data_IF_193992287448
#
_entry.id   IF_193992287448
#
_cell.length_a   1.000
_cell.length_b   1.000
_cell.length_c   1.000
_cell.angle_alpha   90.00
_cell.angle_beta   90.00
_cell.angle_gamma   90.00
#
_symmetry.space_group_name_H-M   'P 1'
#
loop_
_entity.id
_entity.type
_entity.pdbx_description
1 polymer ?
#
# COMPACT_ATOMS: atom_id res chain seq x y z
N UNK A 1 3.17 9.36 -12.25
CA UNK A 1 3.11 8.64 -11.10
C UNK A 1 3.86 7.43 -10.59
N UNK A 2 4.19 7.99 -9.21
CA UNK A 2 5.43 7.07 -8.76
C UNK A 2 4.36 6.60 -7.23
N UNK A 3 4.99 4.95 -6.82
CA UNK A 3 5.02 4.69 -5.54
C UNK A 3 6.27 4.60 -4.52
N UNK A 4 6.84 4.86 -3.49
CA UNK A 4 7.86 4.60 -2.68
C UNK A 4 7.15 4.20 -1.24
N UNK A 5 8.06 3.29 -0.35
CA UNK A 5 7.92 2.88 0.53
C UNK A 5 9.08 3.22 1.28
N UNK A 6 8.71 4.41 2.53
CA UNK A 6 9.85 5.72 2.56
C UNK A 6 11.17 4.66 4.31
N UNK A 7 10.65 3.91 4.33
CA UNK A 7 11.30 3.19 5.58
C UNK A 7 11.80 1.74 4.98
N UNK A 8 13.05 1.46 5.32
CA UNK A 8 13.77 0.26 5.42
C UNK A 8 14.76 0.06 6.87
N UNK A 9 14.89 -1.13 7.16
CA UNK A 9 14.01 -2.40 7.28
C UNK A 9 12.58 -1.61 7.77
N UNK A 10 11.70 -3.25 7.47
CA UNK A 10 10.57 -2.74 7.90
C UNK A 10 9.78 -4.20 8.81
N UNK A 11 9.79 -3.82 10.35
CA UNK A 11 9.30 -4.88 11.40
C UNK A 11 7.56 -5.31 11.07
N UNK A 12 7.82 -6.50 11.34
CA UNK A 12 6.09 -6.48 11.62
C UNK A 12 6.08 -5.94 12.99
N UNK A 13 4.59 -5.41 12.73
CA UNK A 13 4.32 -4.67 13.97
C UNK A 13 4.47 -2.94 13.50
N UNK A 14 5.53 -2.74 12.23
CA UNK A 14 5.50 -1.54 12.23
C UNK A 14 4.05 -0.91 11.24
N UNK A 15 4.33 0.67 11.47
CA UNK A 15 3.73 1.41 10.55
C UNK A 15 4.50 1.64 9.75
N UNK A 16 3.94 1.48 8.42
CA UNK A 16 4.64 1.82 6.83
C UNK A 16 4.09 2.82 6.41
N UNK A 17 5.45 3.80 5.85
CA UNK A 17 5.08 4.71 5.43
C UNK A 17 5.27 5.02 4.34
N UNK A 18 4.51 5.24 3.35
CA UNK A 18 4.30 5.19 1.66
C UNK A 18 4.14 6.81 1.59
N UNK A 19 4.89 7.15 0.29
CA UNK A 19 4.59 8.32 -0.34
C UNK A 19 4.36 7.80 -2.12
N UNK A 20 3.14 8.68 -2.38
CA UNK A 20 2.79 8.62 -4.02
C UNK A 20 2.98 10.50 -4.69
N UNK A 21 4.05 10.28 -5.37
CA UNK A 21 4.31 11.11 -6.17
C UNK A 21 3.87 11.35 -7.70
N UNK A 22 3.24 12.68 -7.96
CA UNK A 22 3.14 13.03 -9.25
C UNK A 22 4.38 13.08 -9.79
N UNK A 23 5.03 12.34 -11.03
CA UNK A 23 6.20 12.45 -11.45
C UNK A 23 5.39 12.90 -13.32
N UNK A 24 4.74 13.36 -13.36
CA UNK A 24 4.33 13.31 -14.57
C UNK A 24 3.67 15.08 -14.57
N UNK A 25 3.19 15.77 -16.10
CA UNK A 25 2.76 17.05 -16.78
C UNK A 25 1.83 17.80 -16.47
N UNK A 26 0.81 16.45 -15.99
CA UNK A 26 -0.80 16.84 -15.89
C UNK A 26 -0.92 16.68 -14.07
N UNK A 27 -1.97 17.19 -13.87
CA UNK A 27 -2.65 17.13 -12.94
C UNK A 27 -3.08 15.43 -12.74
N UNK A 28 -3.42 14.17 -11.72
CA UNK A 28 -3.60 13.34 -11.40
C UNK A 28 -4.78 13.04 -10.27
N UNK A 29 -5.42 12.30 -10.29
CA UNK A 29 -6.85 12.67 -9.17
C UNK A 29 -6.14 11.37 -8.29
N UNK A 30 -5.98 11.46 -7.18
CA UNK A 30 -6.11 9.82 -6.46
C UNK A 30 -7.31 9.90 -5.48
N UNK A 31 -8.00 8.81 -5.29
CA UNK A 31 -9.35 9.03 -4.03
C UNK A 31 -8.79 9.13 -2.82
N UNK A 32 -10.04 9.49 -2.34
CA UNK A 32 -9.95 8.88 -1.09
C UNK A 32 -9.80 7.84 -0.07
N UNK A 33 -8.61 7.45 0.84
CA UNK A 33 -8.84 6.14 0.73
C UNK A 33 -8.40 5.14 0.23
N UNK A 34 -8.15 5.35 -1.17
CA UNK A 34 -7.29 4.54 -2.11
C UNK A 34 -7.17 3.23 -2.07
N UNK A 35 -7.97 2.10 -2.35
CA UNK A 35 -8.09 0.74 -2.02
C UNK A 35 -6.28 0.16 -2.41
N UNK A 36 -5.95 -0.41 -1.74
CA UNK A 36 -4.78 -0.79 -1.83
C UNK A 36 -4.99 -2.21 -1.35
N UNK A 37 -3.63 -2.80 -2.20
CA UNK A 37 -3.18 -4.62 -1.14
C UNK A 37 -1.83 -4.72 -1.62
N UNK A 38 -1.12 -5.67 0.19
CA UNK A 38 -0.28 -6.27 0.39
C UNK A 38 0.09 -7.25 -0.17
N UNK A 39 1.09 -7.84 -1.06
CA UNK A 39 1.18 -8.93 -1.18
C UNK A 39 2.89 -9.53 -0.89
N UNK A 40 2.65 -10.94 -0.70
CA UNK A 40 4.01 -11.14 -0.29
C UNK A 40 4.75 -12.46 -1.36
N UNK A 41 5.95 -12.07 -1.62
CA UNK A 41 6.35 -12.94 -2.33
C UNK A 41 6.64 -14.51 -2.13
N UNK A 42 6.00 -15.66 -2.41
CA UNK A 42 5.89 -17.04 -1.73
C UNK A 42 6.23 -18.00 -3.17
N UNK A 43 7.76 -18.46 -2.88
CA UNK A 43 7.91 -19.77 -4.29
C UNK A 43 8.20 -19.16 -5.22
N UNK A 44 8.26 -17.39 -6.12
CA UNK A 44 8.42 -17.02 -6.81
C UNK A 44 7.18 -16.23 -7.51
N UNK A 45 6.00 -16.81 -6.45
CA UNK A 45 4.70 -15.91 -7.32
C UNK A 45 4.32 -14.59 -5.92
N UNK A 46 3.46 -14.32 -6.17
CA UNK A 46 2.98 -12.98 -5.55
C UNK A 46 1.49 -13.72 -4.71
N UNK A 47 1.72 -13.65 -3.52
CA UNK A 47 0.35 -14.12 -2.95
C UNK A 47 -0.48 -12.80 -1.80
N UNK A 48 -1.57 -12.89 -2.01
CA UNK A 48 -2.35 -12.16 -1.02
C UNK A 48 -2.06 -11.84 0.35
N UNK A 49 -1.87 -11.03 0.57
CA UNK A 49 -1.88 -10.96 2.38
C UNK A 49 -3.00 -10.12 2.66
N UNK A 50 -3.32 -9.12 2.39
CA UNK A 50 -4.83 -8.22 2.40
C UNK A 50 -4.63 -7.48 1.34
N UNK A 51 -6.10 -7.53 0.92
CA UNK A 51 -6.66 -6.12 0.33
C UNK A 51 -7.92 -5.74 0.85
N UNK A 52 -7.54 -4.07 0.40
CA UNK A 52 -8.81 -2.81 1.64
C UNK A 52 -10.24 -3.70 0.74
N UNK A 53 -10.61 -4.13 1.23
CA UNK A 53 -12.57 -4.03 0.72
C UNK A 53 -13.41 -3.00 1.24
N UNK A 54 -13.35 -1.86 0.48
CA UNK A 54 -14.66 -0.75 0.75
C UNK A 54 -14.94 -0.77 -0.77
N UNK A 55 -16.00 -1.33 -1.44
CA UNK A 55 -16.40 -0.68 -2.47
C UNK A 55 -17.11 0.50 -2.41
N UNK A 56 -16.94 1.23 -1.88
CA UNK A 56 -17.13 2.81 -2.29
C UNK A 56 -16.03 3.53 -2.23
N UNK A 57 -16.20 3.99 -3.16
CA UNK A 57 -15.41 5.15 -3.54
C UNK A 57 -16.03 6.61 -2.37
N UNK A 58 -14.78 6.41 -1.46
CA UNK A 58 -15.88 7.91 -1.09
C UNK A 58 -15.50 8.80 -1.97
N UNK A 59 -17.05 9.80 -2.18
CA UNK A 59 -16.90 11.08 -3.17
C UNK A 59 -15.96 12.26 -2.70
N UNK A 60 -14.43 12.03 -2.40
CA UNK A 60 -13.65 12.70 -2.17
C UNK A 60 -12.37 12.47 -3.24
N UNK A 61 -11.91 13.32 -3.51
CA UNK A 61 -10.21 13.23 -4.66
C UNK A 61 -9.33 14.06 -3.90
N UNK A 62 -7.91 13.41 -3.49
CA UNK A 62 -7.14 14.04 -3.82
C UNK A 62 -5.96 14.19 -4.90
N UNK A 63 -6.27 15.45 -5.49
CA UNK A 63 -5.50 16.03 -6.63
C UNK A 63 -4.31 16.67 -6.14
N UNK A 64 -3.67 15.46 -7.12
CA UNK A 64 -1.81 15.60 -7.06
C UNK A 64 -1.62 16.55 -8.23
N UNK A 65 -1.01 18.10 -7.98
CA UNK A 65 -0.21 18.56 -9.16
C UNK A 65 1.20 18.11 -9.80
N UNK A 66 1.66 18.43 -10.60
CA UNK A 66 3.01 18.17 -11.34
C UNK A 66 4.13 18.26 -9.94
N UNK A 67 5.24 17.11 -9.44
CA UNK A 67 5.77 17.24 -8.59
C UNK A 67 5.21 17.20 -7.24
N UNK A 68 4.18 17.28 -7.09
CA UNK A 68 2.94 17.44 -6.07
C UNK A 68 2.79 15.73 -4.93
N UNK A 69 3.22 15.48 -3.71
CA UNK A 69 3.10 13.92 -3.51
C UNK A 69 2.11 14.19 -2.11
N UNK A 70 1.78 12.94 -1.78
CA UNK A 70 0.48 12.45 -1.04
C UNK A 70 1.76 11.51 0.15
N UNK A 71 1.25 11.16 0.93
CA UNK A 71 1.98 10.38 2.19
C UNK A 71 1.00 9.75 3.13
N UNK A 72 0.83 8.32 3.11
CA UNK A 72 -0.07 7.99 4.55
C UNK A 72 0.71 6.47 4.73
N UNK A 73 0.24 5.48 6.03
CA UNK A 73 0.58 4.88 6.73
C UNK A 73 -0.35 4.06 6.85
N UNK A 74 -0.06 2.73 6.88
CA UNK A 74 -0.34 1.49 6.77
C UNK A 74 0.55 0.80 8.56
N UNK A 75 -0.38 0.47 8.99
CA UNK A 75 0.32 -0.62 10.16
C UNK A 75 -0.06 -2.65 9.72
N UNK A 76 1.33 -2.76 9.91
CA UNK A 76 1.90 -4.08 9.61
C UNK A 76 1.98 -5.03 10.57
N UNK A 77 0.40 -4.73 11.12
CA UNK A 77 0.55 -5.86 12.52
C UNK A 77 -0.85 -6.72 11.55
N UNK A 78 -1.24 -8.12 12.03
CA UNK A 78 -2.31 -8.37 12.23
C UNK A 78 -3.48 -7.85 12.36
N UNK A 79 -3.66 -7.15 13.65
CA UNK A 79 -4.78 -6.49 13.43
C UNK A 79 -4.80 -5.50 12.79
N UNK A 80 -3.90 -4.33 12.93
CA UNK A 80 -3.93 -3.36 11.87
C UNK A 80 -4.23 -4.06 10.21
N UNK A 81 -4.00 -5.33 9.70
CA UNK A 81 -4.12 -5.52 8.00
C UNK A 81 -5.70 -6.21 8.76
N UNK A 82 -6.09 -7.22 9.77
CA UNK A 82 -7.66 -7.29 9.84
C UNK A 82 -8.84 -6.36 9.63
N UNK A 83 -8.68 -4.86 10.24
CA UNK A 83 -9.38 -3.70 10.04
C UNK A 83 -9.94 -3.22 8.50
N UNK A 84 -8.77 -3.70 7.57
CA UNK A 84 -9.07 -3.47 6.56
C UNK A 84 -9.51 -4.49 5.84
N UNK A 85 -9.13 -5.82 5.91
CA UNK A 85 -8.80 -6.85 5.23
C UNK A 85 -10.70 -7.51 5.26
N UNK A 86 -11.17 -8.18 3.73
CA UNK A 86 -12.47 -9.09 3.87
C UNK A 86 -11.98 -10.47 4.39
N UNK A 87 -12.46 -11.14 5.86
CA UNK A 87 -12.91 -11.93 6.43
C UNK A 87 -11.62 -13.07 6.66
N UNK A 88 -10.44 -13.31 6.94
CA UNK A 88 -9.86 -14.60 6.54
C UNK A 88 -8.49 -13.89 5.73
N UNK A 89 -8.31 -12.82 5.70
CA UNK A 89 -7.26 -12.47 4.80
C UNK A 89 -6.14 -11.83 5.38
N UNK A 90 -5.08 -12.74 5.82
CA UNK A 90 -3.90 -12.04 6.85
C UNK A 90 -2.60 -13.44 7.15
N UNK A 91 -2.21 -13.60 6.26
CA UNK A 91 -0.87 -14.23 5.95
C UNK A 91 0.15 -13.28 5.85
N UNK A 92 0.38 -12.75 7.22
CA UNK A 92 1.47 -11.41 7.38
C UNK A 92 2.71 -12.50 7.85
N UNK A 93 3.93 -12.46 7.39
CA UNK A 93 5.02 -13.08 7.41
C UNK A 93 6.31 -12.16 6.66
N UNK A 94 7.78 -12.46 7.76
CA UNK A 94 8.71 -11.59 6.72
C UNK A 94 8.82 -11.98 5.48
N UNK A 95 9.50 -11.63 5.19
CA UNK A 95 10.06 -11.97 3.53
C UNK A 95 9.75 -10.73 2.38
N UNK A 96 10.36 -10.26 0.74
CA UNK A 96 9.46 -9.53 -0.08
C UNK A 96 8.48 -9.38 -0.05
N UNK A 97 7.92 -8.44 -0.08
CA UNK A 97 6.44 -7.88 0.09
C UNK A 97 6.57 -6.84 -1.06
N UNK A 98 5.35 -6.33 -1.55
CA UNK A 98 5.03 -5.32 -2.31
C UNK A 98 3.38 -4.53 -1.52
N UNK A 99 3.33 -3.16 -1.57
CA UNK A 99 2.06 -2.37 -1.50
C UNK A 99 2.20 -2.36 -3.30
N UNK A 100 0.14 -2.38 -3.42
CA UNK A 100 -0.31 -1.90 -4.48
C UNK A 100 -1.26 -0.42 -4.28
N UNK A 101 -1.37 0.31 -5.26
CA UNK A 101 -2.80 1.26 -4.88
C UNK A 101 -3.00 0.99 -6.29
N UNK A 102 -4.63 0.48 -6.02
CA UNK A 102 -5.59 0.15 -7.22
C UNK A 102 -6.55 1.19 -7.48
N UNK A 103 -6.65 2.28 -6.61
CA UNK A 103 -7.25 3.01 -7.36
C UNK A 103 -6.99 4.02 -8.16
N UNK A 104 -6.08 3.65 -9.14
CA UNK A 104 -4.86 4.75 -10.16
C UNK A 104 -4.84 3.82 -11.32
N UNK A 105 -4.66 4.46 -12.43
CA UNK A 105 -4.11 3.93 -13.68
C UNK A 105 -3.03 4.80 -13.99
N UNK A 106 -1.82 4.09 -14.48
CA UNK A 106 -1.96 2.43 -14.62
C UNK A 106 -1.72 2.46 -12.70
N UNK A 107 -1.50 1.32 -11.87
CA UNK A 107 -1.64 0.03 -10.58
C UNK A 107 -0.36 1.02 -10.48
N UNK A 108 -0.36 1.61 -8.83
CA UNK A 108 0.72 1.61 -8.78
C UNK A 108 1.54 0.30 -7.73
N UNK A 109 3.00 0.41 -7.82
CA UNK A 109 3.58 -0.61 -7.02
C UNK A 109 4.51 -0.57 -6.29
N UNK A 110 4.83 -0.69 -5.25
CA UNK A 110 6.54 -0.80 -4.00
C UNK A 110 6.70 -1.95 -3.74
N UNK A 111 8.00 -2.47 -4.06
CA UNK A 111 8.39 -3.36 -3.13
C UNK A 111 9.23 -3.20 -1.94
N UNK A 112 8.89 -4.02 -0.73
CA UNK A 112 10.22 -3.73 0.54
C UNK A 112 9.94 -4.99 1.00
N UNK A 113 11.39 -5.03 2.07
CA UNK A 113 11.34 -6.31 2.78
C UNK A 113 10.72 -6.14 4.40
N UNK A 114 9.74 -7.29 4.58
CA UNK A 114 9.45 -7.30 5.85
C UNK A 114 10.43 -8.22 6.38
N UNK A 115 11.04 -7.68 7.90
CA UNK A 115 11.87 -8.47 8.79
C UNK A 115 11.11 -9.00 10.08
N UNK A 116 11.74 -9.85 10.87
CA UNK A 116 11.03 -9.97 12.08
C UNK A 116 10.79 -9.39 13.44
N UNK A 117 10.12 -9.03 14.03
CA UNK A 117 9.69 -7.93 15.54
C UNK A 117 11.03 -8.34 16.33
N UNK A 118 11.53 -6.88 16.75
CA UNK A 118 12.54 -6.70 17.48
C UNK A 118 12.25 -6.97 18.88
#
# INVERSE_FOLDING_TARGET
MQLQVTQEPIHLGDLVKYRVTNTGDSVHVLGCGNPWALEKQVEGDWKQVVWTGKRVPRMCATELSPGETFEERIELSKSGLEEHAEEGQTDLSPGLSRLLILGVSPILAAEFDVVEPT
#
